data_IF_475873472444
#
_entry.id   IF_475873472444
#
_cell.length_a   1.000
_cell.length_b   1.000
_cell.length_c   1.000
_cell.angle_alpha   90.00
_cell.angle_beta   90.00
_cell.angle_gamma   90.00
#
_symmetry.space_group_name_H-M   'P 1'
#
loop_
_entity.id
_entity.type
_entity.pdbx_description
1 polymer ?
#
# COMPACT_ATOMS: atom_id res chain seq x y z
N UNK A 1 -13.58 31.04 -7.71
CA UNK A 1 -13.92 29.61 -8.16
C UNK A 1 -14.55 29.22 -6.53
N UNK A 2 -15.60 28.23 -6.46
CA UNK A 2 -16.00 27.93 -5.17
C UNK A 2 -16.32 26.19 -5.17
N UNK A 3 -15.34 25.83 -4.03
CA UNK A 3 -15.44 24.95 -3.75
C UNK A 3 -16.04 24.12 -2.50
N UNK A 4 -16.63 23.09 -2.40
CA UNK A 4 -17.27 22.49 -1.29
C UNK A 4 -16.84 21.23 -1.17
N UNK A 5 -16.79 21.07 0.27
CA UNK A 5 -16.71 19.77 1.40
C UNK A 5 -17.56 19.27 2.10
N UNK A 6 -18.08 18.32 2.31
CA UNK A 6 -18.72 18.11 2.98
C UNK A 6 -19.76 18.76 3.17
N UNK A 7 -20.55 19.27 2.52
CA UNK A 7 -21.68 20.70 2.27
C UNK A 7 -20.70 22.28 3.04
N UNK A 8 -19.96 22.17 3.21
CA UNK A 8 -19.09 23.62 4.04
C UNK A 8 -18.55 24.01 2.63
N UNK A 9 -18.96 25.51 2.11
CA UNK A 9 -18.21 26.13 1.25
C UNK A 9 -16.48 26.39 1.75
N UNK A 10 -15.89 26.58 1.05
CA UNK A 10 -14.41 27.42 0.29
C UNK A 10 -14.45 28.42 -0.37
N UNK A 11 -14.48 29.39 -0.01
CA UNK A 11 -14.47 30.57 -0.53
C UNK A 11 -12.58 30.56 -0.97
N UNK A 12 -12.33 31.15 -2.43
CA UNK A 12 -11.20 31.65 -2.76
C UNK A 12 -11.42 33.01 -3.18
N UNK A 13 -9.96 33.72 -3.56
CA UNK A 13 -9.78 34.51 -4.11
C UNK A 13 -8.44 34.40 -5.03
N UNK A 14 -8.91 34.95 -6.46
CA UNK A 14 -7.48 35.11 -6.94
C UNK A 14 -6.91 36.56 -6.93
N UNK A 15 -5.51 35.99 -6.89
CA UNK A 15 -4.56 37.35 -6.63
C UNK A 15 -3.15 37.01 -7.18
N UNK A 16 -2.83 37.76 -8.25
CA UNK A 16 -1.21 37.36 -8.69
C UNK A 16 -1.01 36.47 -9.49
N UNK A 17 -2.53 35.82 -10.26
CA UNK A 17 -2.53 34.43 -10.75
C UNK A 17 -2.27 33.46 -10.04
N UNK A 18 -2.66 32.97 -8.65
CA UNK A 18 -2.37 32.35 -7.74
C UNK A 18 -3.98 32.52 -7.12
N UNK A 19 -4.23 31.08 -6.72
CA UNK A 19 -5.37 30.94 -5.42
C UNK A 19 -5.09 30.93 -4.08
N UNK A 20 -6.01 31.94 -3.52
CA UNK A 20 -5.80 32.35 -2.20
C UNK A 20 -7.08 31.71 -1.61
N UNK A 21 -7.14 30.88 -0.46
CA UNK A 21 -8.32 30.39 0.35
C UNK A 21 -8.52 31.02 1.76
N UNK A 22 -10.14 31.38 1.81
CA UNK A 22 -9.95 31.99 3.21
C UNK A 22 -9.89 31.14 4.38
N UNK A 23 -8.86 31.37 5.07
CA UNK A 23 -8.46 30.96 6.26
C UNK A 23 -9.97 30.16 7.29
N UNK A 24 -11.03 31.26 7.73
CA UNK A 24 -11.56 31.04 8.48
C UNK A 24 -12.62 30.31 7.77
N UNK A 25 -12.84 29.50 6.23
CA UNK A 25 -13.35 28.62 6.35
C UNK A 25 -13.01 27.34 5.92
N UNK A 26 -11.83 27.40 6.26
CA UNK A 26 -10.72 26.09 6.25
C UNK A 26 -10.53 25.70 7.42
N UNK A 27 -10.38 26.42 8.35
CA UNK A 27 -10.42 26.71 9.93
C UNK A 27 -11.95 26.00 10.60
N UNK A 28 -12.82 26.44 9.82
CA UNK A 28 -14.11 25.46 10.29
C UNK A 28 -14.27 24.80 9.54
N UNK A 29 -13.95 24.09 8.66
CA UNK A 29 -13.53 22.23 8.30
C UNK A 29 -13.18 21.98 9.00
N UNK A 30 -12.02 22.30 10.06
CA UNK A 30 -10.75 21.87 10.63
C UNK A 30 -10.89 21.70 12.19
N UNK A 31 -11.95 21.89 12.31
CA UNK A 31 -12.49 22.40 13.82
C UNK A 31 -11.71 23.28 14.53
N UNK A 32 -11.17 24.62 14.11
CA UNK A 32 -10.22 25.26 14.66
C UNK A 32 -11.00 26.36 15.25
N UNK A 33 -11.21 26.50 16.62
CA UNK A 33 -12.17 27.70 16.43
C UNK A 33 -11.14 28.89 16.76
N UNK A 34 -10.03 29.30 16.81
CA UNK A 34 -9.33 30.54 16.78
C UNK A 34 -8.43 30.36 15.68
N UNK A 35 -8.82 31.30 13.96
CA UNK A 35 -8.10 31.48 13.01
C UNK A 35 -7.00 32.08 12.88
N UNK A 36 -6.76 33.23 13.97
CA UNK A 36 -5.41 33.84 13.91
C UNK A 36 -4.58 33.25 14.61
N UNK A 37 -4.72 32.37 15.37
CA UNK A 37 -3.48 30.92 16.21
C UNK A 37 -3.48 30.06 14.76
N UNK A 38 -4.24 29.81 14.00
CA UNK A 38 -4.26 28.68 13.27
C UNK A 38 -3.04 29.49 12.39
N UNK A 39 -3.36 30.62 11.89
CA UNK A 39 -2.73 31.17 11.07
C UNK A 39 -1.19 32.01 10.80
N UNK A 40 -1.10 32.09 12.14
CA UNK A 40 0.22 32.62 13.08
C UNK A 40 0.70 31.57 13.10
N UNK A 41 0.75 29.94 12.65
CA UNK A 41 1.89 29.36 12.70
C UNK A 41 2.77 28.83 11.47
N UNK A 42 1.72 29.57 10.13
CA UNK A 42 2.11 29.35 8.91
C UNK A 42 3.15 30.35 8.55
N UNK A 43 4.23 30.19 7.39
CA UNK A 43 5.36 30.78 6.96
C UNK A 43 4.58 32.45 6.48
N UNK A 44 5.15 33.39 5.96
CA UNK A 44 4.97 34.42 6.28
C UNK A 44 4.46 34.67 4.35
N UNK A 45 5.44 33.41 3.30
CA UNK A 45 4.88 33.44 2.65
C UNK A 45 3.25 32.58 2.30
N UNK A 46 3.24 31.78 3.05
CA UNK A 46 1.80 30.95 3.14
C UNK A 46 0.50 31.78 3.12
N UNK A 47 0.50 32.96 4.07
CA UNK A 47 -0.11 33.53 4.83
C UNK A 47 -0.16 34.71 3.97
N UNK A 48 -1.72 35.73 3.60
CA UNK A 48 -1.79 37.18 3.46
C UNK A 48 -3.09 37.73 3.76
N UNK A 49 -2.81 38.66 4.45
CA UNK A 49 -4.66 39.63 4.58
C UNK A 49 -4.94 40.11 3.47
N UNK A 50 -6.19 39.83 3.08
CA UNK A 50 -6.96 40.04 2.24
C UNK A 50 -8.19 41.05 2.24
N UNK A 51 -8.92 41.29 1.44
CA UNK A 51 -10.35 42.29 1.62
C UNK A 51 -11.04 41.07 0.70
N UNK A 52 -12.62 40.62 1.18
CA UNK A 52 -13.18 40.09 0.88
C UNK A 52 -14.89 40.86 0.91
N UNK A 53 -15.61 41.14 -0.38
CA UNK A 53 -16.88 41.68 0.13
C UNK A 53 -17.61 40.85 -0.32
N UNK A 54 -18.11 41.02 1.35
CA UNK A 54 -19.79 39.79 1.39
C UNK A 54 -20.39 41.24 1.85
N UNK A 55 -21.68 40.54 1.39
CA UNK A 55 -23.27 41.46 1.90
C UNK A 55 -23.03 42.66 1.63
N UNK A 56 -22.43 43.83 0.80
CA UNK A 56 -22.06 45.15 0.28
C UNK A 56 -20.66 45.44 1.32
N UNK A 57 -20.15 44.90 2.52
CA UNK A 57 -19.01 45.40 3.22
C UNK A 57 -18.40 45.16 2.87
N UNK A 58 -16.50 45.66 2.30
CA UNK A 58 -15.42 45.06 2.89
C UNK A 58 -15.02 44.57 3.99
N UNK A 59 -14.51 43.32 4.07
CA UNK A 59 -14.05 42.66 5.39
C UNK A 59 -12.89 42.19 5.18
N UNK A 60 -11.56 42.63 6.26
CA UNK A 60 -10.37 42.06 5.74
C UNK A 60 -10.66 40.48 6.84
N UNK A 61 -10.09 39.10 6.00
CA UNK A 61 -9.56 38.08 6.45
C UNK A 61 -8.53 37.64 6.01
N UNK A 62 -7.88 36.79 6.39
CA UNK A 62 -6.51 36.08 6.09
C UNK A 62 -6.81 35.03 5.48
N UNK A 63 -6.19 34.92 4.23
CA UNK A 63 -6.25 34.01 3.34
C UNK A 63 -4.80 33.19 2.93
N UNK A 64 -5.10 31.90 2.91
CA UNK A 64 -3.68 31.25 2.80
C UNK A 64 -3.76 30.50 1.33
N UNK A 65 -2.24 30.45 1.12
CA UNK A 65 -2.26 30.01 -0.50
C UNK A 65 -2.40 27.98 -0.11
N UNK A 66 -1.89 27.34 -1.45
CA UNK A 66 -2.15 25.64 -1.30
C UNK A 66 -1.05 25.21 -0.40
N UNK A 67 0.00 25.76 -0.18
CA UNK A 67 0.87 25.49 1.06
C UNK A 67 1.04 25.71 2.44
N UNK A 68 -0.08 26.80 2.65
CA UNK A 68 -0.84 26.88 4.21
C UNK A 68 -1.54 26.20 4.24
N UNK A 69 -2.55 26.05 3.56
CA UNK A 69 -3.75 24.85 3.16
C UNK A 69 -3.19 23.61 4.10
N UNK A 70 -2.13 23.18 2.80
CA UNK A 70 -1.60 21.67 3.32
C UNK A 70 -0.82 21.69 5.04
N UNK A 71 -0.14 22.68 5.29
CA UNK A 71 1.05 23.20 6.60
C UNK A 71 -1.05 22.90 7.78
N UNK A 72 -1.78 23.74 7.48
CA UNK A 72 -3.14 23.37 8.22
C UNK A 72 -3.65 21.90 8.24
N UNK A 73 -3.85 21.39 7.13
CA UNK A 73 -4.17 20.24 7.46
C UNK A 73 -3.40 19.22 7.93
N UNK A 74 -2.33 19.07 7.52
CA UNK A 74 -0.95 18.04 8.45
C UNK A 74 -0.62 18.63 9.69
N UNK A 75 -1.06 19.29 10.44
CA UNK A 75 -1.14 19.81 11.30
C UNK A 75 -2.49 19.10 12.42
N UNK A 76 -3.55 19.61 11.73
CA UNK A 76 -4.65 19.19 12.41
C UNK A 76 -5.28 17.83 13.08
N UNK A 77 -5.71 17.87 14.07
CA UNK A 77 -6.31 16.46 14.68
C UNK A 77 -7.47 16.03 14.09
N UNK A 78 -8.15 16.47 14.03
CA UNK A 78 -9.59 15.76 12.66
C UNK A 78 -9.62 14.74 12.32
N UNK A 79 -10.54 13.78 12.37
CA UNK A 79 -10.15 12.39 11.68
C UNK A 79 -10.12 12.65 10.54
N UNK A 80 -10.62 13.44 9.37
CA UNK A 80 -10.52 13.32 8.02
C UNK A 80 -8.94 14.29 8.06
N UNK A 81 -8.91 15.10 8.19
CA UNK A 81 -7.77 15.44 8.10
C UNK A 81 -6.55 14.65 8.42
N UNK A 82 -6.54 13.25 9.48
CA UNK A 82 -5.57 12.42 9.71
C UNK A 82 -6.09 11.19 8.53
N UNK A 83 -6.64 10.92 7.83
CA UNK A 83 -7.17 10.23 6.95
C UNK A 83 -6.25 10.63 5.62
N UNK A 84 -6.30 12.32 5.35
CA UNK A 84 -5.88 12.41 4.24
C UNK A 84 -4.37 12.60 4.36
N UNK A 85 -3.53 13.08 5.41
CA UNK A 85 -2.43 13.06 5.88
C UNK A 85 -1.64 11.47 5.77
N UNK A 86 -2.60 10.47 6.40
CA UNK A 86 -2.38 9.10 6.19
C UNK A 86 -2.21 8.68 4.51
N UNK A 87 -3.02 9.25 3.76
CA UNK A 87 -3.16 8.77 2.76
C UNK A 87 -2.16 9.48 1.76
N UNK A 88 -1.78 10.73 2.22
CA UNK A 88 -0.45 11.53 1.43
C UNK A 88 0.65 10.60 1.61
N UNK A 89 0.97 10.73 2.98
CA UNK A 89 2.41 10.07 3.51
C UNK A 89 2.78 8.50 3.34
N UNK A 90 1.27 7.84 3.15
CA UNK A 90 1.59 5.96 2.80
C UNK A 90 1.64 5.62 1.58
N UNK A 91 0.71 6.50 0.30
CA UNK A 91 0.51 6.08 -0.69
C UNK A 91 1.31 7.20 -1.65
N UNK A 92 0.91 8.46 -1.59
CA UNK A 92 1.10 9.46 -2.37
C UNK A 92 2.45 9.64 -2.63
N UNK A 93 3.02 9.79 -1.68
CA UNK A 93 4.77 10.54 -1.45
C UNK A 93 5.23 9.47 -1.52
N UNK A 94 5.12 8.01 -0.89
CA UNK A 94 6.12 6.95 -1.72
C UNK A 94 5.98 6.39 -3.11
N UNK A 95 4.47 6.85 -3.38
CA UNK A 95 4.72 6.62 -4.85
C UNK A 95 5.21 7.06 -5.70
N UNK A 96 5.02 8.64 -5.82
CA UNK A 96 5.89 9.71 -6.37
C UNK A 96 7.79 9.63 -5.96
N UNK A 97 8.17 9.31 -5.12
CA UNK A 97 9.44 8.83 -4.80
C UNK A 97 10.25 7.70 -5.52
N UNK A 98 9.29 6.33 -5.59
CA UNK A 98 9.40 5.23 -6.48
C UNK A 98 9.41 5.57 -7.83
N UNK A 99 8.40 6.03 -8.65
CA UNK A 99 8.00 5.90 -9.89
C UNK A 99 8.22 7.85 -10.42
N UNK A 100 8.59 8.64 -9.62
CA UNK A 100 8.50 10.47 -10.25
C UNK A 100 7.39 10.30 -10.61
N UNK A 101 6.11 10.32 -10.20
CA UNK A 101 4.56 10.84 -10.25
C UNK A 101 3.46 9.82 -9.81
N UNK A 102 2.45 10.70 -9.49
CA UNK A 102 1.52 10.24 -9.60
C UNK A 102 -0.26 10.24 -10.33
N UNK A 103 -0.50 9.35 -10.20
CA UNK A 103 -1.51 9.33 -11.47
C UNK A 103 -3.29 9.13 -10.36
N UNK A 104 -3.93 9.88 -10.16
CA UNK A 104 -5.10 9.68 -9.43
C UNK A 104 -6.24 8.96 -10.12
N UNK A 105 -6.49 10.15 -11.45
CA UNK A 105 -7.36 9.67 -12.55
C UNK A 105 -6.73 9.56 -13.72
N UNK A 106 -7.16 8.21 -14.39
CA UNK A 106 -6.26 8.12 -15.65
C UNK A 106 -7.10 8.55 -17.22
N UNK A 107 -8.07 9.01 -16.96
CA UNK A 107 -8.91 9.64 -18.21
C UNK A 107 -8.28 10.78 -18.08
N UNK A 108 -8.19 12.02 -16.98
CA UNK A 108 -7.91 13.29 -16.85
C UNK A 108 -6.31 13.22 -17.25
N UNK A 109 -5.65 12.85 -17.01
CA UNK A 109 -4.25 12.80 -17.20
C UNK A 109 -3.90 12.20 -18.75
N UNK A 110 -4.71 11.52 -19.12
CA UNK A 110 -4.71 10.78 -20.38
C UNK A 110 -5.58 12.55 -21.19
N UNK A 111 -6.62 13.07 -20.98
CA UNK A 111 -6.88 14.03 -21.61
C UNK A 111 -6.09 15.32 -21.88
N UNK A 112 -5.16 15.40 -20.81
CA UNK A 112 -4.32 16.45 -19.96
C UNK A 112 -2.57 16.48 -21.17
N UNK A 113 -2.31 14.93 -20.99
CA UNK A 113 -0.91 14.92 -21.54
C UNK A 113 -0.90 14.14 -23.02
N UNK A 114 -1.91 13.49 -23.35
CA UNK A 114 -2.00 12.99 -24.37
C UNK A 114 -3.46 13.40 -25.26
N UNK A 115 -3.34 14.83 -25.59
CA UNK A 115 -4.70 15.14 -25.94
C UNK A 115 -5.32 14.52 -27.58
N UNK A 116 -3.70 14.55 -28.31
CA UNK A 116 -3.91 14.71 -29.50
C UNK A 116 -3.64 12.85 -30.04
N UNK A 117 -3.39 12.15 -29.15
CA UNK A 117 -3.30 10.87 -29.33
C UNK A 117 -4.25 10.17 -29.72
N UNK A 118 -4.42 8.94 -30.66
CA UNK A 118 -5.54 8.21 -31.32
C UNK A 118 -5.92 8.18 -30.60
N UNK A 119 -7.58 6.77 -30.83
CA UNK A 119 -8.00 6.13 -29.91
C UNK A 119 -7.06 5.05 -29.21
N UNK A 120 -6.37 4.09 -30.02
CA UNK A 120 -6.06 2.84 -29.88
C UNK A 120 -4.95 3.12 -28.68
N UNK A 121 -3.96 4.25 -28.59
CA UNK A 121 -2.64 4.38 -28.20
C UNK A 121 -3.57 5.02 -26.61
N UNK A 122 -4.33 5.75 -26.70
CA UNK A 122 -4.97 6.36 -25.15
C UNK A 122 -5.35 4.82 -24.52
N UNK A 123 -5.93 3.59 -25.29
CA UNK A 123 -6.94 2.63 -25.03
C UNK A 123 -5.19 1.33 -24.37
N UNK A 124 -4.41 1.19 -25.10
CA UNK A 124 -3.12 0.96 -24.74
C UNK A 124 -2.62 1.61 -23.43
N UNK A 125 -2.81 2.98 -23.18
CA UNK A 125 -2.03 3.46 -22.20
C UNK A 125 -2.92 3.06 -20.91
N UNK A 126 -4.21 3.00 -21.09
CA UNK A 126 -5.19 2.43 -19.70
C UNK A 126 -4.54 1.05 -19.52
N UNK A 127 -4.98 0.09 -20.47
CA UNK A 127 -4.83 -1.26 -20.13
C UNK A 127 -3.13 -1.09 -19.38
N UNK A 128 -2.52 -0.21 -19.74
CA UNK A 128 -0.62 -0.36 -18.84
C UNK A 128 -0.89 -0.10 -18.11
N UNK A 129 -1.52 1.19 -17.54
CA UNK A 129 -1.57 1.50 -16.24
C UNK A 129 -2.07 1.18 -15.39
N UNK A 130 -3.41 -0.06 -15.67
CA UNK A 130 -4.04 -0.78 -14.72
C UNK A 130 -3.26 -2.10 -14.40
N UNK A 131 -2.19 -2.77 -15.93
CA UNK A 131 -1.60 -3.76 -15.67
C UNK A 131 -0.76 -3.32 -14.15
N UNK A 132 -0.17 -2.01 -14.68
CA UNK A 132 1.36 -1.69 -13.29
C UNK A 132 0.72 -1.52 -12.83
N UNK A 133 -0.64 -0.90 -11.71
CA UNK A 133 -1.13 -0.79 -10.58
C UNK A 133 -1.39 -2.60 -9.78
N UNK A 134 -1.88 -2.81 -10.72
CA UNK A 134 -2.26 -4.34 -10.26
C UNK A 134 -1.10 -5.18 -9.75
N UNK A 135 0.00 -5.19 -10.38
CA UNK A 135 1.30 -5.72 -10.21
C UNK A 135 1.86 -4.75 -9.09
N UNK A 136 1.37 -3.37 -8.99
CA UNK A 136 2.16 -3.01 -7.56
C UNK A 136 1.89 -3.34 -6.65
N UNK A 137 -0.32 -3.55 -6.47
CA UNK A 137 -0.70 -3.97 -5.33
C UNK A 137 -0.20 -5.43 -4.88
N UNK A 138 0.55 -5.99 -6.07
CA UNK A 138 0.88 -7.18 -5.69
C UNK A 138 2.17 -7.32 -5.48
N UNK A 139 2.90 -6.55 -5.81
CA UNK A 139 4.05 -6.58 -5.30
C UNK A 139 4.08 -5.84 -3.20
N UNK A 140 3.36 -4.89 -3.11
CA UNK A 140 3.06 -4.22 -1.90
C UNK A 140 2.36 -5.27 -1.10
N UNK A 141 1.41 -6.16 -1.54
CA UNK A 141 0.85 -7.14 -0.60
C UNK A 141 2.38 -8.59 -0.19
N UNK A 142 2.94 -8.47 -1.39
CA UNK A 142 4.28 -9.47 -1.55
C UNK A 142 5.53 -8.92 -0.45
N UNK A 143 5.63 -7.61 -0.45
CA UNK A 143 6.91 -7.10 0.46
C UNK A 143 7.09 -7.42 1.95
N UNK A 144 5.74 -6.92 2.61
CA UNK A 144 5.77 -7.58 3.96
C UNK A 144 5.53 -9.21 4.34
N UNK A 145 5.00 -10.05 3.76
CA UNK A 145 5.10 -10.87 3.73
C UNK A 145 6.31 -12.09 3.43
N UNK A 146 7.07 -11.27 2.21
CA UNK A 146 8.83 -11.20 2.46
C UNK A 146 9.14 -11.24 3.58
N UNK A 147 9.33 -9.64 4.05
CA UNK A 147 9.84 -9.14 4.84
C UNK A 147 10.03 -9.93 6.11
N UNK A 148 8.68 -10.48 6.45
CA UNK A 148 8.34 -11.36 7.37
C UNK A 148 8.86 -13.06 7.26
N UNK A 149 9.49 -13.35 6.00
CA UNK A 149 10.11 -14.49 5.54
C UNK A 149 10.97 -14.39 5.79
N UNK A 150 12.01 -13.56 5.28
CA UNK A 150 13.48 -13.02 5.96
C UNK A 150 13.74 -13.14 7.41
N UNK A 151 12.69 -12.68 7.97
CA UNK A 151 13.34 -12.71 9.39
C UNK A 151 13.14 -14.16 10.20
N UNK A 152 11.97 -14.73 9.31
CA UNK A 152 12.22 -16.47 9.94
C UNK A 152 13.17 -17.20 9.36
N UNK A 153 13.73 -17.02 8.07
CA UNK A 153 14.89 -17.58 7.21
C UNK A 153 16.21 -17.37 7.86
N UNK A 154 16.30 -16.42 9.20
CA UNK A 154 17.61 -16.43 9.77
C UNK A 154 18.07 -17.07 11.03
N UNK A 155 16.70 -18.22 11.03
CA UNK A 155 16.89 -19.20 12.36
C UNK A 155 16.68 -20.44 11.68
N UNK A 156 17.68 -21.54 11.64
CA UNK A 156 17.63 -22.48 10.76
C UNK A 156 16.57 -23.63 11.45
N UNK A 157 14.90 -23.19 11.28
CA UNK A 157 14.13 -23.98 11.53
C UNK A 157 13.39 -24.89 10.59
N UNK A 158 14.37 -25.80 9.68
CA UNK A 158 13.64 -26.86 9.73
C UNK A 158 12.76 -27.69 9.96
N UNK A 159 11.41 -28.05 9.50
CA UNK A 159 10.50 -29.04 10.43
C UNK A 159 10.52 -30.41 9.27
N UNK A 160 9.81 -31.31 10.12
CA UNK A 160 9.71 -32.45 9.08
C UNK A 160 8.30 -32.30 8.27
N UNK A 161 7.45 -32.81 7.78
CA UNK A 161 6.28 -33.23 7.50
C UNK A 161 5.09 -32.99 8.36
N UNK A 162 5.26 -34.06 9.36
CA UNK A 162 4.21 -33.71 10.96
C UNK A 162 4.23 -33.14 11.70
N UNK A 163 5.81 -32.35 11.83
CA UNK A 163 5.78 -31.19 12.77
C UNK A 163 4.72 -30.33 12.06
N UNK A 164 4.90 -29.70 11.02
CA UNK A 164 4.40 -28.80 9.95
C UNK A 164 2.80 -29.32 9.80
N UNK A 165 2.71 -30.29 9.72
CA UNK A 165 1.02 -30.87 9.65
C UNK A 165 0.49 -30.52 11.02
N UNK A 166 1.11 -30.51 11.90
CA UNK A 166 0.30 -30.56 13.12
C UNK A 166 0.15 -28.52 13.48
N UNK A 167 1.57 -27.74 12.98
CA UNK A 167 1.56 -26.40 12.91
C UNK A 167 0.21 -25.93 12.26
N UNK A 168 -0.15 -26.95 10.96
CA UNK A 168 -0.83 -25.75 9.95
C UNK A 168 -2.31 -26.34 10.60
N UNK A 169 -2.71 -27.39 11.48
CA UNK A 169 -3.64 -27.70 12.24
C UNK A 169 -4.70 -28.70 11.27
N UNK A 170 -3.71 -29.52 10.51
CA UNK A 170 -4.35 -30.39 9.64
C UNK A 170 -3.82 -31.69 9.53
N UNK A 171 -4.12 -32.99 9.25
CA UNK A 171 -3.65 -34.19 9.62
C UNK A 171 -2.71 -34.44 8.50
N UNK A 172 -1.52 -34.89 8.91
CA UNK A 172 -0.20 -35.55 8.22
C UNK A 172 -0.97 -36.24 7.03
N UNK A 173 -1.19 -37.15 6.83
CA UNK A 173 -2.04 -37.59 5.60
C UNK A 173 -2.27 -36.91 4.71
N UNK A 174 -3.43 -35.72 5.20
CA UNK A 174 -4.36 -34.56 4.25
C UNK A 174 -3.13 -34.14 3.73
N UNK A 175 -2.12 -33.35 4.40
CA UNK A 175 -1.61 -32.75 4.25
C UNK A 175 -0.45 -32.80 2.87
N UNK A 176 0.25 -34.30 3.41
CA UNK A 176 1.00 -35.27 2.09
C UNK A 176 0.12 -35.08 1.18
N UNK A 177 -0.80 -35.64 0.61
CA UNK A 177 -1.46 -36.09 -0.41
C UNK A 177 -1.79 -34.56 -0.88
N UNK A 178 -2.22 -33.43 -0.11
CA UNK A 178 -2.37 -31.90 -0.80
C UNK A 178 -0.96 -31.70 -1.12
N UNK A 179 0.01 -31.81 -0.58
CA UNK A 179 1.34 -31.76 -1.61
C UNK A 179 1.66 -32.36 -2.45
N UNK A 180 1.46 -34.16 -2.67
CA UNK A 180 1.53 -34.61 -3.97
C UNK A 180 0.64 -34.17 -5.24
N UNK A 181 -0.83 -33.86 -5.05
CA UNK A 181 -1.46 -33.52 -5.55
C UNK A 181 -1.26 -31.60 -5.98
N UNK A 182 -0.75 -30.87 -5.42
CA UNK A 182 -0.31 -30.10 -6.28
C UNK A 182 0.96 -29.93 -6.75
N UNK A 183 1.62 -30.92 -6.45
CA UNK A 183 2.94 -31.21 -7.44
C UNK A 183 4.50 -30.63 -7.07
N UNK A 184 4.06 -30.28 -5.35
CA UNK A 184 5.23 -30.17 -4.72
C UNK A 184 6.14 -30.86 -4.00
N UNK A 185 5.44 -32.06 -3.76
CA UNK A 185 6.34 -33.97 -3.73
C UNK A 185 5.93 -34.79 -4.72
N UNK A 186 6.98 -35.56 -4.73
CA UNK A 186 6.67 -37.03 -5.26
C UNK A 186 7.29 -38.22 -4.61
N UNK A 187 6.64 -38.88 -4.52
CA UNK A 187 7.08 -40.46 -4.01
C UNK A 187 8.39 -41.01 -5.12
N UNK A 188 9.47 -40.69 -4.60
CA UNK A 188 10.39 -41.59 -5.47
C UNK A 188 10.22 -43.67 -5.12
N UNK A 189 11.30 -44.04 -6.22
CA UNK A 189 10.54 -45.66 -5.99
C UNK A 189 10.46 -46.36 -4.73
N UNK A 190 11.35 -45.71 -3.89
CA UNK A 190 11.17 -46.51 -1.91
C UNK A 190 9.92 -46.05 -1.49
N UNK A 191 9.09 -45.25 -1.71
CA UNK A 191 8.32 -44.28 -1.23
C UNK A 191 8.46 -43.30 -0.51
N UNK A 192 9.74 -42.62 -0.41
CA UNK A 192 10.36 -41.40 0.51
C UNK A 192 9.68 -40.11 -0.85
N UNK A 193 9.21 -39.20 0.29
CA UNK A 193 8.96 -38.05 -0.40
C UNK A 193 10.13 -37.08 -0.48
N UNK A 194 10.22 -36.33 -2.04
CA UNK A 194 11.51 -36.02 -2.54
C UNK A 194 10.36 -34.72 -2.68
N UNK A 195 11.08 -33.29 -2.77
CA UNK A 195 10.78 -32.39 -3.54
C UNK A 195 10.89 -32.20 -4.86
N UNK A 196 10.12 -31.60 -5.71
CA UNK A 196 10.54 -31.18 -7.19
C UNK A 196 11.47 -29.97 -7.61
N UNK A 197 12.49 -30.26 -8.50
CA UNK A 197 13.49 -29.28 -7.81
C UNK A 197 13.48 -27.61 -7.94
N UNK A 198 12.05 -27.38 -8.56
CA UNK A 198 11.78 -25.62 -8.45
C UNK A 198 11.55 -25.47 -7.59
N UNK A 199 11.11 -26.01 -6.35
CA UNK A 199 10.56 -25.45 -4.78
C UNK A 199 12.14 -26.11 -3.69
N UNK A 200 13.25 -26.44 -4.02
CA UNK A 200 14.42 -26.50 -3.36
C UNK A 200 15.32 -25.74 -3.70
N UNK A 201 16.28 -24.48 -3.30
CA UNK A 201 15.97 -24.50 -1.28
C UNK A 201 15.33 -24.23 -0.61
N UNK A 202 14.17 -23.33 -1.60
CA UNK A 202 13.02 -22.47 -1.05
C UNK A 202 12.17 -22.56 -0.16
N UNK A 203 11.41 -24.24 -0.22
CA UNK A 203 10.40 -24.09 -0.05
C UNK A 203 10.33 -26.01 1.08
N UNK A 204 11.48 -26.12 0.58
CA UNK A 204 12.12 -27.64 1.05
C UNK A 204 13.74 -27.56 1.31
N UNK A 205 14.50 -28.15 2.33
CA UNK A 205 15.77 -28.62 2.48
C UNK A 205 15.64 -30.17 2.77
N UNK A 206 16.62 -30.94 1.98
CA UNK A 206 17.15 -32.16 1.82
C UNK A 206 18.13 -32.30 3.39
N UNK A 207 18.14 -32.59 4.32
CA UNK A 207 19.10 -33.15 5.15
C UNK A 207 19.46 -34.64 5.36
N UNK A 208 20.98 -34.60 5.67
CA UNK A 208 21.07 -35.51 5.95
C UNK A 208 21.07 -36.22 7.37
N UNK A 209 20.35 -37.53 7.70
CA UNK A 209 21.06 -37.90 9.37
C UNK A 209 21.37 -39.42 9.21
N UNK A 210 21.71 -39.23 10.39
CA UNK A 210 22.04 -40.60 10.86
C UNK A 210 21.22 -40.76 12.08
N UNK A 211 20.85 -42.48 12.66
CA UNK A 211 19.88 -42.85 13.60
C UNK A 211 20.40 -44.37 13.42
N UNK A 212 20.59 -44.49 14.56
CA UNK A 212 21.12 -46.06 15.40
C UNK A 212 21.86 -46.89 13.84
N UNK A 213 23.06 -46.18 13.04
CA UNK A 213 23.84 -46.84 12.33
C UNK A 213 22.97 -47.03 10.46
N UNK A 214 22.28 -46.63 10.47
CA UNK A 214 21.45 -46.19 9.26
C UNK A 214 21.57 -44.67 8.34
N UNK A 215 22.17 -44.21 7.19
CA UNK A 215 22.28 -42.72 7.07
C UNK A 215 21.35 -43.04 6.27
N UNK A 216 20.96 -41.37 5.92
CA UNK A 216 19.70 -41.12 4.84
C UNK A 216 19.65 -39.65 4.80
N UNK A 217 18.50 -39.61 3.61
CA UNK A 217 18.15 -38.18 3.55
C UNK A 217 16.64 -38.11 3.62
N UNK A 218 16.64 -36.79 4.55
CA UNK A 218 15.16 -36.15 5.10
C UNK A 218 14.98 -34.99 4.31
N UNK A 219 13.68 -34.94 3.59
CA UNK A 219 12.88 -33.53 2.89
C UNK A 219 12.83 -32.83 3.98
N UNK A 220 12.88 -31.52 4.41
CA UNK A 220 12.69 -30.97 5.43
C UNK A 220 12.04 -29.95 4.96
N UNK A 221 10.81 -29.30 5.61
CA UNK A 221 10.22 -27.58 5.49
C UNK A 221 10.87 -27.02 6.10
N UNK A 222 11.02 -25.38 4.76
CA UNK A 222 11.93 -24.33 5.20
C UNK A 222 10.38 -23.90 5.89
N UNK A 223 11.06 -22.48 6.60
CA UNK A 223 10.12 -21.76 7.10
C UNK A 223 9.16 -21.04 6.22
N UNK A 224 9.87 -20.24 5.10
CA UNK A 224 9.58 -20.14 3.63
C UNK A 224 8.28 -21.45 3.14
N UNK A 225 8.56 -22.67 3.37
CA UNK A 225 7.86 -23.56 2.96
C UNK A 225 6.27 -23.40 3.48
N UNK A 226 6.68 -23.79 5.20
CA UNK A 226 5.01 -23.87 6.25
C UNK A 226 4.17 -22.91 5.88
N UNK A 227 4.56 -21.55 5.73
CA UNK A 227 3.82 -20.04 5.45
C UNK A 227 3.19 -20.07 4.33
N UNK A 228 4.01 -20.61 3.12
CA UNK A 228 3.26 -20.67 1.77
C UNK A 228 2.45 -21.75 1.81
N UNK A 229 2.66 -22.99 2.39
CA UNK A 229 1.49 -24.34 2.16
C UNK A 229 -0.15 -23.56 3.32
N UNK A 230 0.39 -22.66 3.85
CA UNK A 230 -0.76 -22.24 5.39
C UNK A 230 -1.30 -21.30 4.61
N UNK A 231 -1.38 -20.24 3.36
CA UNK A 231 -1.82 -19.33 2.48
C UNK A 231 -2.37 -19.69 1.66
N UNK A 232 -1.62 -21.05 0.87
CA UNK A 232 -2.51 -21.69 0.14
C UNK A 232 -3.81 -22.65 0.05
N UNK A 233 -3.99 -23.22 1.61
CA UNK A 233 -4.69 -24.05 2.29
C UNK A 233 -6.41 -22.88 2.62
N UNK A 234 -5.79 -22.12 3.29
CA UNK A 234 -6.58 -20.80 3.68
C UNK A 234 -7.49 -20.59 2.30
N UNK A 235 -6.56 -20.17 1.06
CA UNK A 235 -7.25 -19.83 -0.11
C UNK A 235 -8.09 -20.91 -0.37
N UNK A 236 -8.19 -22.18 -0.39
CA UNK A 236 -8.85 -23.48 -0.91
C UNK A 236 -10.34 -23.49 -0.35
N UNK A 237 -10.65 -22.85 1.16
CA UNK A 237 -11.83 -22.86 1.97
C UNK A 237 -12.66 -21.69 1.66
N UNK A 238 -11.90 -20.14 1.27
CA UNK A 238 -12.50 -19.42 0.93
C UNK A 238 -13.28 -19.08 -0.77
#
# INVERSE_FOLDING_TARGET
MNFIYEHKQVRTIEQNNAIWFVAKDICEILDHSQVSKAVERLDDDEKLMGTLFLSGQNRETWLVNESGLYSLILTSRKAEAKQFKRWITHEVLPTIRKTGGYIANEDMFIQTYLPHADNQTKLMFRATLETVRKQNEQMAIMQPKADYFDRLVDRNLLTNFRDTAKELEIGQRTFINWLVEKGFVYRDQQGKLKPYGKYSPELFKMKEFERNGKAGVQTMITPKGRETFRLLLEKAVS
#
